data_IF_285149917600
#
_entry.id   IF_285149917600
#
_cell.length_a   1.000
_cell.length_b   1.000
_cell.length_c   1.000
_cell.angle_alpha   90.00
_cell.angle_beta   90.00
_cell.angle_gamma   90.00
#
_symmetry.space_group_name_H-M   'P 1'
#
loop_
_entity.id
_entity.type
_entity.pdbx_description
1 polymer ?
#
# COMPACT_ATOMS: atom_id res chain seq x y z
N UNK A 1 -42.37 -5.04 34.22
CA UNK A 1 -41.81 -5.68 32.50
C UNK A 1 -41.34 -4.67 31.58
N UNK A 2 -40.60 -3.57 32.26
CA UNK A 2 -39.66 -2.81 31.73
C UNK A 2 -38.24 -2.42 31.81
N UNK A 3 -38.05 -3.50 32.18
CA UNK A 3 -36.13 -3.44 33.36
C UNK A 3 -35.27 -5.06 32.59
N UNK A 4 -35.67 -5.55 31.63
CA UNK A 4 -35.10 -6.34 31.03
C UNK A 4 -35.15 -6.11 29.38
N UNK A 5 -34.78 -4.97 29.16
CA UNK A 5 -34.66 -4.65 27.27
C UNK A 5 -33.41 -3.89 27.49
N UNK A 6 -33.15 -3.02 28.30
CA UNK A 6 -31.73 -2.13 28.28
C UNK A 6 -30.82 -3.03 28.94
N UNK A 7 -30.57 -4.46 29.04
CA UNK A 7 -29.26 -4.70 29.34
C UNK A 7 -28.84 -5.51 28.20
N UNK A 8 -29.50 -6.16 27.03
CA UNK A 8 -29.16 -6.37 25.53
C UNK A 8 -28.55 -5.39 24.92
N UNK A 9 -29.07 -4.15 24.54
CA UNK A 9 -28.66 -3.35 23.51
C UNK A 9 -27.32 -2.60 24.24
N UNK A 10 -26.42 -2.58 25.76
CA UNK A 10 -25.31 -1.99 26.08
C UNK A 10 -24.36 -3.43 26.16
N UNK A 11 -24.88 -4.47 25.65
CA UNK A 11 -24.18 -5.71 25.24
C UNK A 11 -23.23 -5.58 24.16
N UNK A 12 -24.31 -5.50 22.71
CA UNK A 12 -23.85 -5.40 21.54
C UNK A 12 -23.09 -3.66 21.21
N UNK A 13 -23.57 -2.58 21.98
CA UNK A 13 -22.89 -1.25 21.80
C UNK A 13 -21.37 -1.33 21.69
N UNK A 14 -20.74 -2.31 23.48
CA UNK A 14 -19.64 -2.42 23.86
C UNK A 14 -18.74 -2.83 23.32
N UNK A 15 -19.18 -3.96 22.37
CA UNK A 15 -18.48 -4.77 21.55
C UNK A 15 -17.86 -4.34 20.51
N UNK A 16 -18.58 -3.33 18.99
CA UNK A 16 -18.08 -2.25 18.53
C UNK A 16 -17.27 -1.31 19.07
N UNK A 17 -17.71 -0.73 19.85
CA UNK A 17 -16.63 0.30 20.58
C UNK A 17 -15.49 -0.18 20.88
N UNK A 18 -15.06 -1.49 20.72
CA UNK A 18 -14.15 -2.21 21.02
C UNK A 18 -12.56 -2.26 19.63
N UNK A 19 -13.09 -1.48 18.95
CA UNK A 19 -12.01 -1.34 17.80
C UNK A 19 -12.02 -0.05 17.30
N UNK A 20 -12.79 0.67 17.12
CA UNK A 20 -12.98 2.63 16.76
C UNK A 20 -12.03 3.15 18.36
N UNK A 21 -11.29 3.30 16.91
CA UNK A 21 -10.34 4.41 18.35
C UNK A 21 -10.35 6.06 17.42
N UNK A 22 -10.50 6.80 18.63
CA UNK A 22 -10.84 8.13 18.54
C UNK A 22 -9.40 8.53 18.80
N UNK A 23 -8.82 8.88 18.23
CA UNK A 23 -7.15 9.78 17.86
C UNK A 23 -7.44 10.76 18.13
N UNK A 24 -8.58 11.79 18.55
CA UNK A 24 -8.65 13.04 19.11
C UNK A 24 -8.28 13.46 20.83
N UNK A 25 -8.07 12.58 21.59
CA UNK A 25 -7.96 12.42 22.80
C UNK A 25 -6.64 11.48 23.51
N UNK A 26 -6.11 11.56 24.40
CA UNK A 26 -5.67 10.41 25.07
C UNK A 26 -3.92 10.58 24.15
N UNK A 27 -3.09 9.66 24.32
CA UNK A 27 -1.67 9.33 24.08
C UNK A 27 -2.14 9.28 22.49
N UNK A 28 -0.71 10.40 21.94
CA UNK A 28 -0.79 10.34 20.71
C UNK A 28 0.63 8.83 20.24
N UNK A 29 1.29 8.55 21.03
CA UNK A 29 1.92 7.87 20.58
C UNK A 29 1.40 6.43 20.92
N UNK A 30 0.90 6.48 21.72
CA UNK A 30 -0.44 4.76 21.77
C UNK A 30 -1.18 4.55 20.93
N UNK A 31 -1.44 5.94 20.39
CA UNK A 31 -2.47 5.64 19.31
C UNK A 31 -2.03 5.38 17.84
N UNK A 32 -0.33 5.79 17.82
CA UNK A 32 0.21 5.23 15.94
C UNK A 32 0.72 4.48 16.44
N UNK A 33 1.53 3.87 17.69
CA UNK A 33 1.88 2.44 18.13
C UNK A 33 1.02 1.30 17.63
N UNK A 34 -0.70 1.55 18.53
CA UNK A 34 -1.10 0.66 18.89
C UNK A 34 -1.93 0.21 16.90
N UNK A 35 -2.43 1.39 15.97
CA UNK A 35 -3.14 1.62 15.01
C UNK A 35 -1.54 0.84 13.40
N UNK A 36 -0.45 1.20 13.81
CA UNK A 36 0.72 0.75 12.65
C UNK A 36 1.06 -0.62 13.15
N UNK A 37 1.11 -0.98 14.10
CA UNK A 37 1.36 -2.72 14.59
C UNK A 37 0.38 -3.34 13.13
N UNK A 38 -0.66 -3.87 13.90
CA UNK A 38 -1.71 -4.43 13.04
C UNK A 38 -1.52 -4.06 11.61
N UNK A 39 -1.22 -3.14 11.21
CA UNK A 39 -1.19 -2.67 9.82
C UNK A 39 0.50 -3.47 9.08
N UNK A 40 1.65 -3.08 10.42
CA UNK A 40 2.93 -4.11 10.07
C UNK A 40 2.58 -5.43 9.81
N UNK A 41 2.19 -5.99 10.53
CA UNK A 41 1.23 -7.38 10.25
C UNK A 41 1.26 -7.52 9.19
N UNK A 42 0.07 -7.04 8.86
CA UNK A 42 -0.85 -7.04 7.43
C UNK A 42 0.41 -7.12 6.38
N UNK A 43 0.83 -6.25 6.15
CA UNK A 43 1.67 -5.91 5.29
C UNK A 43 2.94 -7.46 5.20
N UNK A 44 3.51 -7.75 6.50
CA UNK A 44 4.33 -9.09 6.21
C UNK A 44 3.31 -10.24 5.93
N UNK A 45 2.26 -10.62 6.43
CA UNK A 45 1.64 -11.41 5.99
C UNK A 45 1.11 -11.34 4.64
N UNK A 46 0.83 -10.20 4.22
CA UNK A 46 0.88 -10.38 2.71
C UNK A 46 2.45 -10.47 1.79
N UNK A 47 3.62 -10.14 2.57
CA UNK A 47 4.43 -10.59 1.72
C UNK A 47 4.95 -11.96 1.65
N UNK A 48 4.60 -12.52 3.08
CA UNK A 48 4.78 -13.99 3.26
C UNK A 48 3.69 -15.14 2.14
N UNK A 49 2.18 -14.53 2.28
CA UNK A 49 1.81 -14.98 1.80
C UNK A 49 1.96 -14.99 -0.11
N UNK A 50 2.46 -13.54 -0.67
CA UNK A 50 2.80 -13.91 -2.38
C UNK A 50 4.05 -14.62 -2.23
N UNK A 51 4.96 -14.93 -1.24
CA UNK A 51 6.43 -15.68 -1.50
C UNK A 51 5.22 -17.31 -1.47
N UNK A 52 4.53 -17.41 -0.97
CA UNK A 52 4.05 -19.26 -0.76
C UNK A 52 3.28 -19.49 -1.84
N UNK A 53 2.78 -18.61 -2.52
CA UNK A 53 1.75 -18.33 -3.97
C UNK A 53 3.46 -18.95 -5.21
N UNK A 54 4.04 -17.68 -4.96
CA UNK A 54 5.24 -17.95 -6.35
C UNK A 54 5.94 -19.31 -5.63
N UNK A 55 6.45 -19.71 -4.07
CA UNK A 55 6.45 -20.97 -4.39
C UNK A 55 5.93 -21.99 -5.12
N UNK A 56 4.45 -22.27 -4.47
CA UNK A 56 3.54 -23.22 -5.27
C UNK A 56 3.59 -23.50 -6.76
N UNK A 57 3.62 -22.53 -7.11
CA UNK A 57 3.95 -22.12 -8.88
C UNK A 57 5.49 -22.69 -9.62
N UNK A 58 6.34 -22.12 -8.69
CA UNK A 58 7.45 -23.11 -9.17
C UNK A 58 8.17 -24.45 -8.54
N UNK A 59 7.34 -24.87 -7.95
CA UNK A 59 7.88 -25.93 -7.17
C UNK A 59 6.45 -26.99 -7.50
N UNK A 60 4.95 -27.15 -8.36
CA UNK A 60 4.21 -28.06 -8.73
C UNK A 60 3.70 -27.67 -9.82
N UNK A 61 3.94 -26.43 -10.70
CA UNK A 61 3.18 -26.40 -11.52
C UNK A 61 4.43 -26.71 -12.62
N UNK A 62 5.07 -25.32 -13.18
CA UNK A 62 5.51 -25.31 -13.97
C UNK A 62 6.90 -24.22 -14.51
N UNK A 63 8.18 -24.34 -14.83
CA UNK A 63 8.86 -23.56 -15.28
C UNK A 63 8.07 -21.84 -16.10
N UNK A 64 7.60 -22.21 -17.14
CA UNK A 64 7.09 -21.39 -17.77
C UNK A 64 5.66 -20.52 -17.03
N UNK A 65 4.89 -21.62 -16.07
CA UNK A 65 3.67 -20.88 -15.30
C UNK A 65 4.44 -19.60 -13.89
N UNK A 66 5.88 -20.42 -13.56
CA UNK A 66 6.22 -19.34 -12.75
C UNK A 66 6.91 -18.28 -13.73
N UNK A 67 7.36 -18.28 -14.30
CA UNK A 67 7.71 -17.13 -15.62
C UNK A 67 6.00 -16.25 -16.23
N UNK A 68 5.37 -16.83 -16.51
CA UNK A 68 3.85 -16.26 -16.66
C UNK A 68 3.51 -15.38 -15.25
N UNK A 69 3.29 -15.73 -14.48
CA UNK A 69 3.11 -15.21 -12.71
C UNK A 69 3.83 -14.10 -12.60
N UNK A 70 5.01 -14.44 -12.56
CA UNK A 70 6.08 -12.93 -12.44
C UNK A 70 6.25 -12.07 -13.49
N UNK A 71 6.13 -12.25 -14.66
CA UNK A 71 5.96 -11.36 -15.58
C UNK A 71 5.03 -10.52 -15.50
N UNK A 72 3.74 -10.86 -15.30
CA UNK A 72 2.80 -10.22 -14.87
C UNK A 72 2.09 -9.61 -13.93
N UNK A 73 3.49 -9.60 -12.79
CA UNK A 73 2.97 -9.13 -11.68
C UNK A 73 3.63 -7.73 -11.67
N UNK A 74 4.09 -7.01 -12.08
CA UNK A 74 4.33 -5.49 -12.02
C UNK A 74 3.35 -4.56 -12.59
N UNK A 75 2.30 -5.32 -13.27
CA UNK A 75 0.73 -4.83 -13.85
C UNK A 75 0.09 -4.83 -13.08
N UNK A 76 -0.08 -6.36 -11.93
CA UNK A 76 -0.93 -6.52 -11.28
C UNK A 76 -0.24 -5.49 -9.87
N UNK A 77 0.73 -5.28 -9.75
CA UNK A 77 0.98 -4.00 -8.43
C UNK A 77 0.93 -2.98 -8.75
N UNK A 78 0.71 -2.48 -9.93
CA UNK A 78 0.58 -0.80 -10.50
C UNK A 78 -0.91 -0.81 -9.92
N UNK A 79 -1.78 -1.90 -10.45
CA UNK A 79 -3.41 -1.57 -10.11
C UNK A 79 -3.84 -1.38 -8.76
N UNK A 80 -3.11 -2.31 -8.05
CA UNK A 80 -2.79 -2.48 -6.47
C UNK A 80 -3.15 -0.97 -6.09
N UNK A 81 -1.35 -0.56 -6.57
CA UNK A 81 -1.11 0.78 -5.97
C UNK A 81 -2.20 1.76 -6.53
N UNK A 82 -2.38 1.65 -7.52
CA UNK A 82 -3.86 2.69 -7.51
C UNK A 82 -4.68 2.70 -7.21
N UNK A 83 -5.12 1.35 -6.54
CA UNK A 83 -6.38 0.98 -5.67
C UNK A 83 -6.35 1.57 -3.99
N UNK A 84 -5.15 1.28 -4.08
CA UNK A 84 -4.62 1.72 -2.50
C UNK A 84 -4.73 3.14 -2.49
N UNK A 85 -4.49 3.85 -3.78
CA UNK A 85 -4.55 5.72 -3.13
C UNK A 85 -5.83 5.85 -3.08
N UNK A 86 -6.75 5.46 -4.21
CA UNK A 86 -8.20 5.79 -4.31
C UNK A 86 -8.57 5.29 -2.41
N UNK A 87 -8.51 4.34 -2.09
CA UNK A 87 -8.69 4.20 -0.93
C UNK A 87 -8.26 4.84 -0.08
N UNK A 88 -7.33 5.39 0.29
CA UNK A 88 -6.31 6.07 0.94
C UNK A 88 -6.76 7.75 0.71
N UNK A 89 -7.52 8.12 -0.51
CA UNK A 89 -8.32 9.44 -0.71
C UNK A 89 -9.92 9.48 -0.16
N UNK A 90 -10.36 8.17 -0.09
CA UNK A 90 -11.77 7.78 0.38
C UNK A 90 -11.62 8.02 2.24
N UNK A 91 -10.33 7.12 2.45
CA UNK A 91 -10.04 7.46 4.40
C UNK A 91 -9.85 8.68 4.92
N UNK A 92 -9.02 9.50 3.84
CA UNK A 92 -8.66 10.89 4.46
C UNK A 92 -9.76 11.38 4.62
N UNK A 93 -11.19 11.45 3.45
CA UNK A 93 -12.09 12.08 3.50
C UNK A 93 -13.02 11.92 4.75
N UNK A 94 -12.95 10.08 5.07
CA UNK A 94 -13.90 9.64 5.87
C UNK A 94 -13.16 10.03 7.39
N UNK A 95 -11.81 10.45 7.69
CA UNK A 95 -11.20 10.20 8.82
C UNK A 95 -11.37 11.78 9.28
N UNK A 96 -11.67 13.07 8.21
CA UNK A 96 -11.73 14.45 8.58
C UNK A 96 -12.94 14.14 9.36
N UNK A 97 -14.04 13.89 8.59
CA UNK A 97 -15.81 13.93 8.85
C UNK A 97 -15.87 13.16 10.16
N UNK A 98 -14.89 12.12 10.23
CA UNK A 98 -14.98 11.18 11.93
C UNK A 98 -14.49 12.04 13.19
N UNK A 99 -13.50 12.73 12.67
CA UNK A 99 -12.84 13.41 14.02
C UNK A 99 -13.71 15.03 14.27
N UNK A 100 -14.24 15.09 13.05
CA UNK A 100 -14.97 16.53 13.09
C UNK A 100 -16.52 15.71 13.77
N UNK A 101 -16.80 14.83 13.91
CA UNK A 101 -17.98 14.42 14.91
C UNK A 101 -19.29 14.29 14.01
N UNK A 102 -19.01 14.28 12.47
CA UNK A 102 -20.50 14.50 11.51
C UNK A 102 -20.79 12.90 10.96
N UNK A 103 -21.33 12.22 11.98
CA UNK A 103 -21.50 10.95 11.71
C UNK A 103 -22.63 10.76 10.14
N UNK A 104 -23.03 11.56 9.62
CA UNK A 104 -24.24 11.65 8.77
C UNK A 104 -23.01 11.82 7.20
N UNK A 105 -22.36 12.95 7.52
CA UNK A 105 -21.34 13.38 6.24
C UNK A 105 -20.22 11.90 6.43
N UNK A 106 -19.66 11.30 7.36
CA UNK A 106 -18.89 9.98 7.11
C UNK A 106 -19.82 8.69 6.32
N UNK A 107 -21.15 8.54 6.68
CA UNK A 107 -22.24 7.93 5.99
C UNK A 107 -22.30 8.06 4.39
N UNK A 108 -22.35 9.55 3.96
CA UNK A 108 -22.49 9.72 2.94
C UNK A 108 -21.18 9.87 2.14
N UNK A 109 -20.15 9.60 2.56
CA UNK A 109 -19.16 9.66 2.41
C UNK A 109 -18.31 7.70 2.01
N UNK A 110 -18.96 7.30 3.04
CA UNK A 110 -19.06 5.80 2.79
C UNK A 110 -19.40 5.30 2.02
N UNK A 111 -20.77 5.67 1.74
CA UNK A 111 -21.62 4.93 0.39
C UNK A 111 -21.06 5.46 -0.76
N UNK A 112 -20.58 6.76 -1.19
CA UNK A 112 -19.88 7.20 -2.47
C UNK A 112 -19.21 6.14 -2.71
N UNK A 113 -17.77 6.22 -1.60
CA UNK A 113 -16.92 5.78 -1.70
C UNK A 113 -17.25 4.30 -2.51
N UNK A 114 -17.88 3.03 -1.45
CA UNK A 114 -18.40 1.68 -2.17
C UNK A 114 -18.98 1.87 -3.00
N UNK A 115 -19.98 2.64 -3.75
CA UNK A 115 -20.86 3.03 -5.02
C UNK A 115 -19.54 3.45 -5.97
N UNK A 116 -18.63 3.92 -5.85
CA UNK A 116 -17.48 4.43 -6.76
C UNK A 116 -16.14 2.74 -7.51
N UNK A 117 -16.53 1.93 -6.09
CA UNK A 117 -15.60 0.97 -6.17
C UNK A 117 -16.24 -0.25 -6.84
N UNK A 118 -17.72 0.01 -6.87
CA UNK A 118 -18.40 -1.00 -7.53
C UNK A 118 -18.20 -0.45 -9.31
N UNK A 119 -19.09 0.91 -9.15
CA UNK A 119 -18.28 1.52 -10.66
C UNK A 119 -16.91 0.78 -11.06
N UNK A 120 -16.15 1.14 -10.65
CA UNK A 120 -14.25 1.10 -11.09
C UNK A 120 -14.12 -0.57 -11.17
N UNK A 121 -14.88 -1.12 -9.99
CA UNK A 121 -15.01 -2.85 -10.26
C UNK A 121 -15.20 -3.20 -11.63
N UNK A 122 -16.22 -3.04 -12.10
CA UNK A 122 -17.09 -3.05 -13.29
C UNK A 122 -16.46 -2.71 -14.54
N UNK A 123 -15.96 -1.17 -14.31
CA UNK A 123 -15.15 -0.53 -15.43
C UNK A 123 -13.45 -1.31 -15.63
N UNK A 124 -12.91 -1.63 -14.93
CA UNK A 124 -11.34 -2.41 -14.46
C UNK A 124 -12.00 -4.14 -15.21
N UNK A 125 -12.92 -4.86 -14.67
CA UNK A 125 -13.24 -5.93 -15.27
C UNK A 125 -12.88 -6.24 -16.42
N UNK A 126 -14.36 -4.96 -17.31
CA UNK A 126 -14.23 -4.84 -18.64
C UNK A 126 -13.32 -4.54 -19.57
N UNK A 127 -12.22 -3.33 -19.44
CA UNK A 127 -11.38 -2.76 -19.36
C UNK A 127 -10.23 -3.61 -19.87
N UNK A 128 -9.95 -4.23 -18.27
CA UNK A 128 -8.98 -5.14 -18.59
C UNK A 128 -8.46 -6.46 -19.29
N UNK A 129 -9.74 -6.87 -19.24
CA UNK A 129 -9.76 -8.62 -19.92
C UNK A 129 -9.49 -7.66 -21.34
N UNK A 130 -10.39 -6.89 -21.67
CA UNK A 130 -10.56 -6.03 -23.56
C UNK A 130 -9.04 -5.81 -23.57
N UNK A 131 -7.99 -5.13 -22.96
CA UNK A 131 -6.74 -4.57 -23.15
C UNK A 131 -5.91 -5.89 -22.99
N UNK A 132 -6.13 -7.04 -22.28
CA UNK A 132 -5.03 -8.21 -21.83
C UNK A 132 -4.09 -8.66 -23.02
N UNK A 133 -4.56 -9.16 -24.18
CA UNK A 133 -4.06 -9.01 -25.55
C UNK A 133 -3.11 -8.13 -25.68
N UNK A 134 -3.48 -6.79 -25.93
CA UNK A 134 -2.36 -5.65 -26.09
C UNK A 134 -1.59 -5.42 -25.10
N UNK A 135 -1.55 -5.96 -23.68
CA UNK A 135 -0.74 -5.49 -23.02
C UNK A 135 0.22 -6.64 -22.83
N UNK A 136 0.17 -7.89 -23.37
CA UNK A 136 0.76 -9.12 -23.71
C UNK A 136 1.77 -8.81 -25.26
N UNK A 137 1.15 -8.05 -26.23
CA UNK A 137 1.63 -7.61 -27.03
C UNK A 137 3.02 -6.57 -26.86
N UNK A 138 2.53 -5.75 -26.13
CA UNK A 138 3.60 -4.61 -25.61
C UNK A 138 4.56 -4.69 -25.00
N UNK A 139 3.94 -6.32 -23.77
CA UNK A 139 5.62 -6.58 -23.39
C UNK A 139 6.34 -7.63 -23.96
N UNK A 140 6.11 -8.13 -25.05
CA UNK A 140 6.50 -8.30 -26.25
C UNK A 140 6.42 -10.53 -25.56
N UNK A 141 5.49 -10.72 -25.23
CA UNK A 141 5.72 -12.10 -24.64
C UNK A 141 5.92 -13.12 -25.61
N UNK A 142 7.10 -14.09 -25.08
CA UNK A 142 6.89 -15.19 -26.00
C UNK A 142 5.79 -16.13 -25.99
N UNK A 143 5.78 -16.45 -27.73
CA UNK A 143 4.12 -17.20 -28.09
C UNK A 143 4.11 -18.83 -26.85
N UNK A 144 5.11 -19.39 -26.14
CA UNK A 144 5.09 -19.92 -25.55
C UNK A 144 4.72 -20.03 -23.79
N UNK A 145 4.56 -18.86 -23.36
CA UNK A 145 4.43 -18.65 -22.12
C UNK A 145 2.91 -17.27 -22.27
N UNK A 146 3.05 -17.21 -23.75
CA UNK A 146 1.48 -16.12 -24.00
C UNK A 146 -0.04 -16.91 -23.22
N UNK A 147 -0.04 -17.91 -23.32
CA UNK A 147 -1.69 -18.43 -23.28
C UNK A 147 -1.79 -18.48 -21.61
N UNK A 148 -0.69 -18.79 -20.94
CA UNK A 148 -1.13 -19.26 -18.99
C UNK A 148 -1.35 -17.50 -18.93
N UNK A 149 -0.49 -16.39 -19.08
CA UNK A 149 -0.45 -15.28 -19.12
C UNK A 149 -1.88 -14.18 -19.31
N UNK A 150 -2.31 -14.81 -20.86
CA UNK A 150 -3.70 -14.58 -20.71
C UNK A 150 -4.82 -15.32 -19.86
N UNK A 151 -4.34 -16.70 -19.50
CA UNK A 151 -5.16 -17.02 -18.50
C UNK A 151 -5.22 -16.08 -17.18
N UNK A 152 -3.96 -16.48 -16.54
CA UNK A 152 -3.95 -15.70 -15.51
C UNK A 152 -4.23 -14.38 -15.68
N UNK A 153 -4.04 -13.10 -16.32
CA UNK A 153 -4.89 -12.01 -16.14
C UNK A 153 -6.66 -11.80 -16.39
N UNK A 154 -6.84 -12.97 -17.27
CA UNK A 154 -8.12 -12.77 -17.50
C UNK A 154 -8.95 -13.13 -16.03
N UNK A 155 -8.66 -13.89 -15.76
CA UNK A 155 -9.54 -14.44 -14.47
C UNK A 155 -9.27 -13.62 -13.26
N UNK A 156 -7.37 -13.55 -13.42
CA UNK A 156 -7.63 -11.78 -12.34
C UNK A 156 -8.59 -10.64 -12.73
N UNK A 157 -8.42 -10.30 -13.80
CA UNK A 157 -9.50 -9.36 -14.35
C UNK A 157 -11.09 -9.39 -13.93
N UNK A 158 -11.38 -10.91 -13.79
CA UNK A 158 -12.58 -11.29 -13.76
C UNK A 158 -12.79 -10.96 -12.23
N UNK A 159 -11.95 -11.04 -11.33
CA UNK A 159 -12.53 -11.14 -10.23
C UNK A 159 -12.02 -10.01 -9.32
N UNK A 160 -11.63 -9.08 -9.90
CA UNK A 160 -10.66 -7.67 -9.03
C UNK A 160 -11.83 -7.08 -8.39
N UNK A 161 -13.20 -7.14 -8.48
CA UNK A 161 -13.86 -6.22 -7.89
C UNK A 161 -13.88 -6.67 -6.26
N UNK A 162 -13.35 -8.48 -5.89
CA UNK A 162 -12.89 -8.84 -4.48
C UNK A 162 -11.97 -7.54 -3.86
N UNK A 163 -11.03 -7.47 -4.40
CA UNK A 163 -9.79 -7.21 -4.30
C UNK A 163 -10.08 -5.45 -3.48
N UNK A 164 -10.99 -4.80 -4.74
CA UNK A 164 -11.45 -3.64 -4.29
C UNK A 164 -11.95 -2.93 -3.15
N UNK A 165 -13.14 -3.67 -3.19
CA UNK A 165 -14.01 -4.10 -2.36
C UNK A 165 -13.15 -4.11 -1.06
N UNK A 166 -12.41 -5.13 -0.70
CA UNK A 166 -11.83 -5.57 0.57
C UNK A 166 -10.75 -3.97 0.75
N UNK A 167 -10.00 -3.78 -0.28
CA UNK A 167 -8.70 -2.44 -0.15
C UNK A 167 -10.06 -1.34 0.62
N UNK A 168 -10.87 -1.00 -0.55
CA UNK A 168 -11.98 0.05 0.19
C UNK A 168 -12.83 0.00 0.85
N UNK A 169 -13.20 -1.09 1.93
CA UNK A 169 -13.62 -1.60 2.73
C UNK A 169 -13.21 -1.24 4.46
N UNK A 170 -11.75 -1.81 3.86
CA UNK A 170 -10.42 -1.68 4.75
C UNK A 170 -9.99 -0.34 4.85
N UNK A 171 -9.89 0.70 4.23
CA UNK A 171 -9.78 2.08 4.50
C UNK A 171 -10.63 2.26 4.68
N UNK A 172 -12.07 2.09 4.57
CA UNK A 172 -13.08 3.19 5.68
C UNK A 172 -12.87 2.83 6.99
N UNK A 173 -12.43 1.11 7.24
CA UNK A 173 -12.52 0.94 8.78
C UNK A 173 -11.34 1.51 9.28
N UNK A 174 -9.71 1.71 8.70
CA UNK A 174 -9.03 2.28 9.19
C UNK A 174 -9.36 3.52 9.49
N UNK A 175 -9.85 4.33 8.67
CA UNK A 175 -10.73 6.11 8.67
C UNK A 175 -11.06 6.55 9.93
N UNK A 176 -11.69 5.15 10.79
CA UNK A 176 -12.33 5.18 12.16
C UNK A 176 -11.25 4.48 12.90
N UNK A 177 -10.14 4.40 12.75
CA UNK A 177 -9.05 4.00 13.37
C UNK A 177 -9.21 2.13 13.68
N UNK A 178 -9.34 1.71 13.33
CA UNK A 178 -9.34 -0.07 13.26
C UNK A 178 -8.42 -0.51 12.57
N UNK A 179 -7.61 -0.92 12.34
CA UNK A 179 -6.60 -1.41 11.60
C UNK A 179 -6.28 -3.07 11.97
N UNK A 180 -7.13 -3.39 12.94
CA UNK A 180 -7.24 -5.06 13.52
C UNK A 180 -8.23 -5.57 12.87
N UNK A 181 -9.82 -5.35 12.21
CA UNK A 181 -9.96 -6.44 11.24
C UNK A 181 -9.74 -6.29 10.31
N UNK A 182 -8.81 -5.27 9.33
CA UNK A 182 -8.69 -5.49 7.49
C UNK A 182 -7.47 -6.34 8.22
N UNK A 183 -6.48 -6.64 8.70
CA UNK A 183 -5.46 -7.80 9.19
C UNK A 183 -6.28 -9.51 9.50
N UNK A 184 -7.56 -9.07 10.25
CA UNK A 184 -7.90 -10.43 10.40
C UNK A 184 -7.95 -11.07 9.56
N UNK A 185 -8.84 -10.31 8.37
CA UNK A 185 -9.59 -10.68 7.11
C UNK A 185 -8.40 -11.17 6.19
N UNK A 186 -7.24 -10.18 6.05
CA UNK A 186 -6.21 -11.07 5.35
C UNK A 186 -5.71 -12.36 6.00
N UNK A 187 -5.61 -12.65 7.09
CA UNK A 187 -5.51 -13.71 7.82
C UNK A 187 -6.58 -14.64 7.07
N UNK A 188 -7.59 -14.60 6.90
CA UNK A 188 -8.71 -15.75 6.68
C UNK A 188 -8.12 -15.47 5.24
N UNK A 189 -7.89 -14.43 4.19
CA UNK A 189 -7.74 -14.85 3.03
C UNK A 189 -6.93 -15.74 2.33
N UNK A 190 -5.34 -15.09 3.06
CA UNK A 190 -4.40 -16.04 3.24
C UNK A 190 -4.43 -17.37 3.17
N UNK A 191 -4.94 -17.68 4.01
CA UNK A 191 -5.11 -18.87 4.36
C UNK A 191 -6.18 -19.72 3.18
N UNK A 192 -7.34 -19.02 3.17
CA UNK A 192 -7.82 -19.55 1.85
C UNK A 192 -7.13 -19.83 0.86
N UNK A 193 -6.37 -19.07 0.70
CA UNK A 193 -5.87 -18.84 -0.91
C UNK A 193 -4.66 -19.88 -0.94
N UNK A 194 -3.93 -20.46 0.21
CA UNK A 194 -2.60 -21.48 0.23
C UNK A 194 -3.31 -22.48 0.41
N UNK A 195 -4.41 -22.74 1.07
CA UNK A 195 -5.55 -24.03 1.02
C UNK A 195 -5.79 -24.31 -0.60
N UNK A 196 -6.26 -23.17 -1.18
CA UNK A 196 -6.93 -23.48 -2.51
C UNK A 196 -6.11 -23.60 -3.68
N UNK A 197 -4.85 -23.08 -3.56
CA UNK A 197 -3.36 -23.19 -4.47
C UNK A 197 -3.42 -24.77 -4.36
N UNK A 198 -3.17 -24.96 -3.25
CA UNK A 198 -2.49 -26.55 -2.70
C UNK A 198 -3.72 -27.42 -3.76
N UNK A 199 -5.05 -27.40 -3.28
CA UNK A 199 -6.13 -27.96 -3.24
C UNK A 199 -6.08 -28.08 -5.28
N UNK A 200 -6.27 -26.50 -5.99
CA UNK A 200 -6.26 -26.62 -7.62
C UNK A 200 -5.30 -27.34 -8.26
N UNK A 201 -3.81 -27.02 -7.46
CA UNK A 201 -2.90 -27.29 -8.30
C UNK A 201 -2.34 -28.93 -7.95
N UNK A 202 -2.75 -29.49 -6.48
CA UNK A 202 -1.56 -30.69 -6.33
C UNK A 202 -3.02 -31.85 -7.02
N UNK A 203 -4.35 -31.13 -6.52
CA UNK A 203 -5.20 -32.62 -6.43
C UNK A 203 -5.93 -32.46 -7.89
N UNK A 204 -6.21 -31.01 -8.47
CA UNK A 204 -6.95 -30.68 -9.78
C UNK A 204 -6.38 -30.65 -11.12
N UNK A 205 -4.98 -30.60 -10.61
CA UNK A 205 -4.08 -30.25 -12.00
C UNK A 205 -3.95 -28.77 -12.49
N UNK A 206 -4.72 -28.03 -11.95
CA UNK A 206 -5.26 -26.82 -12.80
C UNK A 206 -3.86 -25.51 -13.25
N UNK A 207 -2.96 -25.70 -13.11
CA UNK A 207 -1.99 -25.12 -13.45
C UNK A 207 -2.00 -23.67 -13.12
N UNK A 208 -1.74 -22.96 -14.13
CA UNK A 208 -1.92 -21.22 -13.89
C UNK A 208 -2.93 -21.07 -13.81
N UNK A 209 -3.89 -21.15 -14.05
CA UNK A 209 -4.95 -21.08 -14.15
C UNK A 209 -5.81 -21.69 -12.70
N UNK A 210 -5.54 -22.34 -12.11
CA UNK A 210 -5.63 -22.96 -10.54
C UNK A 210 -5.20 -21.75 -9.52
N UNK A 211 -4.01 -21.57 -9.71
CA UNK A 211 -3.71 -19.89 -8.85
C UNK A 211 -4.39 -18.62 -8.72
N UNK A 212 -4.94 -18.26 -10.26
CA UNK A 212 -5.33 -17.45 -10.53
C UNK A 212 -6.95 -17.45 -9.61
N UNK A 213 -7.47 -18.77 -9.91
CA UNK A 213 -8.68 -18.87 -9.15
C UNK A 213 -8.79 -19.04 -7.55
N UNK A 214 -7.69 -19.41 -7.34
CA UNK A 214 -7.61 -19.33 -5.64
C UNK A 214 -7.63 -18.11 -5.09
N UNK A 215 -6.40 -17.30 -5.98
CA UNK A 215 -6.50 -15.61 -5.56
C UNK A 215 -7.69 -15.35 -5.56
N UNK A 216 -8.48 -15.10 -6.76
CA UNK A 216 -9.81 -14.73 -6.78
C UNK A 216 -10.53 -14.96 -5.94
N UNK A 217 -11.16 -15.98 -5.15
CA UNK A 217 -11.55 -16.61 -4.43
C UNK A 217 -11.18 -16.35 -3.00
N UNK A 218 -10.62 -16.12 -2.46
CA UNK A 218 -9.32 -15.69 -1.23
C UNK A 218 -9.21 -14.16 -1.13
N UNK A 219 -9.51 -13.10 -2.15
CA UNK A 219 -10.01 -11.88 -2.21
C UNK A 219 -11.29 -11.60 -2.64
N UNK A 220 -12.49 -12.90 -2.41
CA UNK A 220 -13.81 -12.58 -2.48
C UNK A 220 -14.34 -12.28 -1.04
N UNK A 221 -13.70 -13.70 -0.51
CA UNK A 221 -13.90 -13.98 0.91
C UNK A 221 -13.49 -12.61 1.92
N UNK A 222 -12.40 -12.61 1.48
CA UNK A 222 -12.17 -11.09 2.20
C UNK A 222 -12.83 -9.83 2.08
N UNK A 223 -13.58 -10.05 0.84
CA UNK A 223 -14.66 -8.54 0.02
C UNK A 223 -15.83 -8.81 1.29
N UNK A 224 -16.29 -9.91 1.36
CA UNK A 224 -17.67 -10.34 2.37
C UNK A 224 -17.33 -9.85 3.74
N UNK A 225 -16.32 -10.81 4.13
CA UNK A 225 -16.08 -10.31 5.31
C UNK A 225 -15.92 -8.90 5.96
N UNK A 226 -15.39 -7.87 4.91
CA UNK A 226 -15.20 -6.30 4.91
C UNK A 226 -16.53 -6.04 4.95
N UNK A 227 -17.50 -6.19 3.76
CA UNK A 227 -18.76 -5.91 3.55
C UNK A 227 -20.10 -6.35 4.32
N UNK A 228 -19.57 -7.42 5.34
CA UNK A 228 -20.47 -8.04 6.37
C UNK A 228 -20.22 -7.39 7.90
N UNK A 229 -19.29 -6.85 7.88
CA UNK A 229 -18.48 -6.24 9.28
C UNK A 229 -19.39 -4.80 8.74
N UNK A 230 -19.40 -3.99 7.57
CA UNK A 230 -19.74 -2.66 7.73
C UNK A 230 -21.32 -2.82 7.73
N UNK A 231 -21.97 -3.39 6.62
CA UNK A 231 -23.06 -3.67 6.83
C UNK A 231 -24.16 -3.58 8.56
N UNK A 232 -23.27 -4.69 9.42
CA UNK A 232 -23.64 -5.23 11.01
C UNK A 232 -22.91 -3.75 11.42
N UNK A 233 -22.27 -2.62 11.09
CA UNK A 233 -21.95 -1.65 12.05
C UNK A 233 -22.63 -0.89 12.89
N UNK A 234 -22.28 -0.96 14.06
CA UNK A 234 -23.29 -0.41 14.39
C UNK A 234 -22.65 1.37 14.91
N UNK A 235 -22.40 2.21 13.74
CA UNK A 235 -21.91 3.61 14.12
C UNK A 235 -21.95 4.46 12.57
N UNK A 236 -21.36 5.56 12.37
CA UNK A 236 -21.23 6.37 11.21
C UNK A 236 -20.74 5.58 10.25
N UNK A 237 -20.01 4.47 10.22
CA UNK A 237 -19.83 4.00 8.95
C UNK A 237 -20.48 3.00 9.05
N UNK A 238 -21.48 2.55 8.76
CA UNK A 238 -22.60 1.46 8.32
C UNK A 238 -23.06 1.65 7.26
N UNK A 239 -22.50 0.54 6.57
CA UNK A 239 -23.23 0.51 4.99
C UNK A 239 -24.24 -0.47 5.03
N UNK A 240 -25.21 0.67 4.17
CA UNK A 240 -26.76 0.41 4.21
C UNK A 240 -26.62 -0.02 2.59
N UNK A 241 -27.08 -1.47 1.83
CA UNK A 241 -27.36 -1.08 0.59
C UNK A 241 -28.55 -0.53 0.12
N UNK A 242 -29.26 -0.19 0.82
CA UNK A 242 -30.43 0.53 0.31
C UNK A 242 -30.22 2.25 -0.10
N UNK A 243 -29.21 2.58 0.76
CA UNK A 243 -28.88 3.98 0.78
C UNK A 243 -27.82 4.28 -0.31
N UNK A 244 -27.08 3.26 -0.97
CA UNK A 244 -25.94 3.41 -1.95
C UNK A 244 -26.71 4.36 -2.94
N UNK A 245 -25.66 5.68 -2.87
CA UNK A 245 -26.25 6.67 -3.96
C UNK A 245 -24.66 7.38 -3.71
N UNK A 246 -24.27 8.24 -5.01
CA UNK A 246 -22.83 8.99 -4.96
C UNK A 246 -24.01 10.38 -4.63
N UNK A 247 -22.95 11.15 -3.69
CA UNK A 247 -23.12 12.24 -2.82
C UNK A 247 -21.94 12.89 -3.71
N UNK A 248 -21.99 13.63 -4.78
CA UNK A 248 -21.08 14.41 -5.79
C UNK A 248 -20.46 15.17 -5.16
N UNK A 249 -20.69 15.96 -3.79
CA UNK A 249 -19.68 16.69 -3.03
C UNK A 249 -18.59 15.95 -2.28
N UNK A 250 -19.02 14.92 -1.84
CA UNK A 250 -18.15 13.79 -0.86
C UNK A 250 -17.56 12.66 -2.42
N UNK A 251 -17.95 12.91 -3.35
CA UNK A 251 -17.20 11.98 -4.61
C UNK A 251 -15.96 12.86 -4.86
N UNK A 252 -16.37 14.33 -5.33
CA UNK A 252 -14.96 15.31 -5.52
C UNK A 252 -13.99 15.17 -4.45
N UNK A 253 -14.54 15.32 -3.53
CA UNK A 253 -13.18 15.00 -2.32
C UNK A 253 -12.44 13.63 -2.19
N UNK A 254 -13.58 12.86 -2.62
CA UNK A 254 -12.39 11.49 -2.46
C UNK A 254 -11.38 11.31 -3.50
N UNK A 255 -11.97 11.84 -4.77
CA UNK A 255 -11.52 11.92 -6.22
C UNK A 255 -10.25 12.97 -5.96
N UNK A 256 -10.60 13.98 -5.75
CA UNK A 256 -9.34 15.29 -5.34
C UNK A 256 -8.26 14.38 -4.37
N UNK A 257 -8.35 13.64 -3.33
CA UNK A 257 -7.38 13.17 -2.40
C UNK A 257 -7.15 11.93 -3.42
N UNK A 258 -7.82 11.43 -3.65
CA UNK A 258 -7.50 9.82 -4.31
C UNK A 258 -6.87 9.58 -5.47
N UNK A 259 -7.23 10.42 -6.51
CA UNK A 259 -6.28 10.27 -7.73
C UNK A 259 -4.95 10.87 -7.67
N UNK A 260 -4.17 11.93 -7.07
CA UNK A 260 -3.10 12.37 -6.62
C UNK A 260 -1.82 10.98 -5.97
N UNK A 261 -3.00 11.26 -5.40
CA UNK A 261 -2.32 9.48 -4.22
C UNK A 261 -2.32 8.42 -5.12
N UNK A 262 -3.25 7.83 -6.05
CA UNK A 262 -3.02 6.59 -6.78
C UNK A 262 -1.99 6.67 -7.78
N UNK A 263 -2.13 8.22 -8.68
CA UNK A 263 -0.97 8.19 -9.30
C UNK A 263 0.69 8.31 -8.69
N UNK A 264 0.61 8.61 -7.64
CA UNK A 264 2.23 9.00 -6.90
C UNK A 264 2.71 7.30 -6.41
N UNK A 265 1.71 6.42 -6.11
CA UNK A 265 2.16 5.04 -5.80
C UNK A 265 2.64 4.54 -7.63
N UNK A 266 1.36 4.68 -8.60
CA UNK A 266 2.02 4.37 -9.72
C UNK A 266 3.47 4.86 -10.39
N UNK A 267 3.47 6.36 -10.49
CA UNK A 267 4.57 6.44 -10.84
C UNK A 267 5.60 6.29 -10.41
N UNK A 268 5.58 6.25 -9.07
CA UNK A 268 6.87 5.78 -8.23
C UNK A 268 7.75 4.49 -8.61
N UNK A 269 6.58 3.40 -8.67
CA UNK A 269 6.75 2.41 -9.36
C UNK A 269 7.27 1.79 -10.58
N UNK A 270 6.88 2.76 -11.75
CA UNK A 270 7.80 2.67 -13.03
C UNK A 270 8.92 3.68 -13.43
N UNK A 271 8.96 5.07 -12.39
CA UNK A 271 10.34 5.05 -12.00
C UNK A 271 11.68 4.13 -11.84
N UNK A 272 11.13 3.22 -11.16
CA UNK A 272 11.83 2.08 -10.53
C UNK A 272 12.34 1.15 -11.49
N UNK A 273 11.98 0.70 -12.77
CA UNK A 273 11.84 0.19 -14.17
C UNK A 273 13.07 0.86 -15.00
N UNK A 274 13.15 2.19 -14.43
CA UNK A 274 14.38 2.66 -15.57
C UNK A 274 15.25 2.30 -14.61
N UNK A 275 15.59 2.40 -13.41
CA UNK A 275 16.52 2.26 -12.66
C UNK A 275 17.14 0.90 -12.69
N UNK A 276 16.10 0.04 -12.85
CA UNK A 276 16.39 -1.59 -12.96
C UNK A 276 17.59 -1.72 -14.72
N UNK A 277 16.87 -0.82 -15.71
CA UNK A 277 17.92 -0.79 -16.71
C UNK A 277 19.03 -0.17 -16.76
N UNK A 278 19.37 1.20 -15.50
CA UNK A 278 21.03 0.75 -15.24
C UNK A 278 21.28 0.21 -14.77
N UNK A 279 20.91 -0.83 -13.95
CA UNK A 279 21.36 -1.52 -13.03
C UNK A 279 21.48 -3.25 -13.66
N UNK A 280 21.13 -3.35 -14.65
CA UNK A 280 20.89 -4.58 -15.70
C UNK A 280 22.42 -4.18 -16.84
N UNK A 281 23.00 -2.99 -16.78
CA UNK A 281 23.88 -2.73 -17.27
C UNK A 281 25.55 -3.24 -16.91
N UNK A 282 25.58 -3.90 -15.20
CA UNK A 282 26.36 -4.71 -14.95
C UNK A 282 26.47 -6.07 -14.42
N UNK A 283 25.87 -6.29 -15.44
CA UNK A 283 25.78 -8.48 -15.28
C UNK A 283 24.67 -9.03 -14.03
N UNK A 284 25.02 -10.57 -14.80
CA UNK A 284 23.44 -10.84 -14.00
C UNK A 284 23.97 -11.34 -12.35
N UNK A 285 25.48 -10.94 -11.91
CA UNK A 285 25.75 -11.23 -10.73
C UNK A 285 25.42 -9.97 -9.83
N UNK A 286 25.52 -8.54 -10.25
CA UNK A 286 24.94 -7.48 -9.92
C UNK A 286 23.12 -7.47 -10.14
N UNK A 287 22.93 -8.16 -11.35
CA UNK A 287 21.21 -7.88 -11.50
C UNK A 287 20.52 -8.73 -9.51
N UNK A 288 21.33 -10.00 -9.93
CA UNK A 288 21.41 -10.66 -8.65
C UNK A 288 21.14 -10.32 -7.16
N UNK A 289 22.21 -9.27 -6.85
CA UNK A 289 22.74 -8.58 -5.94
C UNK A 289 21.58 -7.86 -5.75
N UNK A 290 21.11 -6.86 -6.57
CA UNK A 290 20.38 -5.97 -6.33
C UNK A 290 19.08 -6.36 -6.28
N UNK A 291 18.37 -7.62 -6.82
CA UNK A 291 17.60 -8.01 -5.96
C UNK A 291 17.47 -8.70 -4.94
N UNK A 292 18.12 -8.90 -4.68
CA UNK A 292 18.38 -10.01 -2.93
C UNK A 292 18.37 -8.32 -2.29
N UNK A 293 19.07 -7.32 -2.27
CA UNK A 293 19.22 -5.83 -1.29
C UNK A 293 17.45 -5.52 -1.88
N UNK A 294 16.64 -5.54 -2.64
CA UNK A 294 15.38 -5.28 -2.66
C UNK A 294 14.35 -5.59 -1.97
N UNK A 295 14.39 -7.27 -1.97
CA UNK A 295 13.53 -8.05 -1.04
C UNK A 295 13.87 -7.45 0.76
N UNK A 296 15.33 -7.36 0.48
CA UNK A 296 15.82 -6.90 2.42
C UNK A 296 15.33 -5.22 2.65
N UNK A 297 15.41 -4.57 1.49
CA UNK A 297 14.76 -3.39 1.65
C UNK A 297 13.18 -3.58 1.34
N UNK A 298 12.97 -4.14 1.16
CA UNK A 298 10.97 -4.05 0.75
C UNK A 298 10.85 -4.49 2.88
N UNK A 299 11.46 -5.50 2.79
CA UNK A 299 10.93 -5.52 4.28
C UNK A 299 11.29 -4.43 5.72
N UNK A 300 12.68 -4.24 5.50
CA UNK A 300 13.13 -2.95 6.44
C UNK A 300 12.33 -1.50 5.94
N UNK A 301 11.52 -1.42 4.82
CA UNK A 301 10.47 0.07 4.96
C UNK A 301 8.81 0.26 5.54
N UNK A 302 8.53 -1.59 5.44
CA UNK A 302 7.36 -1.42 6.47
C UNK A 302 7.01 -1.36 7.80
N UNK A 303 7.76 -0.77 8.17
CA UNK A 303 7.49 -0.10 9.87
C UNK A 303 7.32 1.48 9.39
N UNK A 304 8.19 1.79 8.53
CA UNK A 304 8.06 3.19 7.66
C UNK A 304 6.36 3.49 7.56
N UNK A 305 6.18 2.34 6.53
CA UNK A 305 4.71 2.60 5.51
C UNK A 305 3.82 2.79 6.40
N UNK A 306 3.58 1.93 7.65
CA UNK A 306 2.71 1.55 8.54
C UNK A 306 2.46 2.86 9.33
N UNK A 307 3.64 3.46 9.89
CA UNK A 307 3.48 4.98 10.82
C UNK A 307 3.17 5.66 9.52
N UNK A 308 3.50 6.02 8.69
CA UNK A 308 3.25 6.75 7.45
C UNK A 308 1.49 7.04 7.06
N UNK A 309 1.03 5.66 7.68
CA UNK A 309 -0.39 5.15 7.41
C UNK A 309 -1.72 5.88 8.64
N UNK A 310 -0.75 5.43 9.66
CA UNK A 310 -1.29 5.62 10.88
C UNK A 310 -0.88 7.40 11.16
N UNK A 311 -0.38 7.70 10.94
CA UNK A 311 0.20 9.40 11.06
C UNK A 311 -0.79 9.80 10.03
N UNK A 312 -1.10 9.60 8.34
CA UNK A 312 -2.43 10.19 7.44
C UNK A 312 -3.43 9.88 8.22
N UNK A 313 -3.81 8.72 8.56
CA UNK A 313 -5.16 8.91 10.01
C UNK A 313 -5.45 9.59 11.11
N UNK A 314 -4.69 9.63 11.87
CA UNK A 314 -4.10 10.45 12.72
C UNK A 314 -4.33 12.01 12.73
N UNK A 315 -3.37 12.33 11.55
CA UNK A 315 -4.09 13.56 11.29
C UNK A 315 -4.95 14.08 10.66
N UNK A 316 -5.77 13.55 10.05
CA UNK A 316 -7.58 13.43 9.30
C UNK A 316 -8.24 13.18 10.05
N UNK A 317 -8.43 12.88 11.61
CA UNK A 317 -8.80 12.91 12.49
C UNK A 317 -8.75 14.14 13.48
N UNK A 318 -7.69 14.66 13.68
CA UNK A 318 -7.26 15.63 14.14
C UNK A 318 -7.40 17.16 13.91
N UNK A 319 -7.24 16.80 12.42
CA UNK A 319 -7.88 18.27 11.58
C UNK A 319 -8.94 17.79 11.72
N UNK A 320 -9.93 16.93 11.44
CA UNK A 320 -11.43 17.05 11.36
C UNK A 320 -11.71 17.79 12.78
N UNK A 321 -11.67 17.86 13.98
CA UNK A 321 -11.58 18.60 14.73
C UNK A 321 -11.22 20.26 14.43
N UNK A 322 -10.56 20.14 14.00
CA UNK A 322 -9.23 21.25 13.93
C UNK A 322 -8.10 21.75 14.78
N UNK A 323 -8.01 20.85 15.51
CA UNK A 323 -6.74 20.63 16.14
C UNK A 323 -5.52 20.32 15.38
N UNK A 324 -5.45 21.49 15.07
CA UNK A 324 -3.94 21.78 13.80
C UNK A 324 -2.50 21.09 15.10
N UNK A 325 -2.35 22.10 16.07
CA UNK A 325 -1.61 21.11 17.36
C UNK A 325 -1.51 19.81 17.46
N UNK A 326 -2.30 19.29 18.14
CA UNK A 326 -1.87 17.91 18.25
C UNK A 326 -1.79 17.22 16.61
N UNK A 327 -2.24 17.32 15.42
CA UNK A 327 -2.06 16.84 14.58
C UNK A 327 -0.43 17.16 14.14
N UNK A 328 0.33 18.31 13.97
CA UNK A 328 1.72 18.39 13.98
C UNK A 328 2.48 17.51 14.89
N UNK A 329 1.94 17.54 16.45
CA UNK A 329 2.49 16.52 17.60
C UNK A 329 2.62 15.26 16.70
N UNK A 330 1.44 14.93 16.54
CA UNK A 330 1.69 13.78 15.92
C UNK A 330 2.75 13.21 14.70
N UNK A 331 2.83 14.35 13.37
CA UNK A 331 3.50 13.97 12.88
C UNK A 331 4.86 13.73 13.23
N UNK A 332 5.05 14.98 14.04
CA UNK A 332 6.91 14.80 14.65
C UNK A 332 6.53 13.52 15.49
N UNK A 333 5.71 13.00 16.38
CA UNK A 333 5.82 11.83 17.24
C UNK A 333 6.15 10.21 16.27
N UNK A 334 5.49 10.23 14.59
CA UNK A 334 5.35 9.65 13.80
C UNK A 334 7.28 9.55 13.07
N UNK A 335 7.56 10.63 13.16
CA UNK A 335 8.81 10.91 12.43
C UNK A 335 10.08 10.40 13.35
N UNK A 336 10.05 10.50 14.82
CA UNK A 336 10.64 10.04 15.84
C UNK A 336 10.71 8.44 16.01
N UNK A 337 9.26 8.28 16.08
CA UNK A 337 9.09 6.87 16.27
C UNK A 337 9.79 5.48 14.58
N UNK A 338 9.71 6.45 13.52
CA UNK A 338 9.88 5.81 12.24
C UNK A 338 11.62 5.95 12.12
N UNK A 339 12.56 6.67 12.72
CA UNK A 339 13.72 7.21 12.94
C UNK A 339 14.20 6.01 13.78
N UNK A 340 13.69 5.64 15.14
CA UNK A 340 13.98 4.96 16.26
C UNK A 340 13.96 3.08 15.60
N UNK A 341 13.02 3.25 15.08
CA UNK A 341 12.38 1.64 14.39
C UNK A 341 13.57 1.24 13.15
N UNK A 342 13.70 2.60 12.70
CA UNK A 342 14.98 2.71 11.26
C UNK A 342 16.12 2.20 11.96
N UNK A 343 16.74 3.12 13.06
CA UNK A 343 17.65 2.93 13.28
C UNK A 343 18.01 1.73 14.23
N UNK A 344 17.19 0.65 14.71
CA UNK A 344 17.35 -0.59 15.15
C UNK A 344 17.33 -1.64 13.96
N UNK A 345 16.89 -1.59 12.88
CA UNK A 345 16.81 -2.24 11.95
C UNK A 345 18.03 -2.19 10.81
N UNK A 346 18.81 -0.57 11.31
CA UNK A 346 20.20 -0.68 10.23
C UNK A 346 21.00 -1.65 11.17
N UNK A 347 20.83 -2.15 12.67
CA UNK A 347 21.57 -2.20 12.70
C UNK A 347 22.22 -3.98 12.33
N UNK A 348 21.27 -4.79 12.23
CA UNK A 348 21.22 -5.96 11.33
C UNK A 348 21.30 -5.84 10.10
N UNK A 349 21.05 -4.95 9.55
CA UNK A 349 21.05 -5.03 8.20
C UNK A 349 22.42 -4.44 7.73
N UNK A 350 23.70 -3.57 8.41
CA UNK A 350 24.68 -3.03 8.51
C UNK A 350 26.05 -4.11 8.66
N UNK A 351 24.90 -5.33 10.19
CA UNK A 351 26.02 -5.60 10.61
C UNK A 351 25.96 -7.47 9.85
N UNK A 352 24.81 -7.64 9.35
CA UNK A 352 24.88 -9.10 8.74
C UNK A 352 23.82 -8.86 7.00
N UNK A 353 24.72 -7.68 6.44
CA UNK A 353 24.86 -7.62 4.91
C UNK A 353 25.02 -9.06 3.86
N UNK A 354 26.09 -9.43 4.56
CA UNK A 354 26.07 -10.90 3.67
C UNK A 354 25.56 -11.89 3.97
N UNK A 355 25.23 -12.14 5.29
CA UNK A 355 24.25 -13.24 5.53
C UNK A 355 22.87 -13.47 4.99
N UNK A 356 22.32 -11.96 5.11
CA UNK A 356 21.07 -11.94 4.87
C UNK A 356 21.43 -11.84 2.99
N UNK A 357 22.32 -11.32 2.63
CA UNK A 357 22.06 -11.53 0.98
C UNK A 357 22.24 -12.60 0.81
N UNK A 358 23.23 -13.56 1.21
CA UNK A 358 23.61 -15.37 1.06
C UNK A 358 22.03 -15.97 1.18
N UNK A 359 21.29 -15.76 1.80
CA UNK A 359 19.76 -16.33 2.47
C UNK A 359 19.59 -16.53 0.57
N UNK A 360 19.34 -15.28 0.49
CA UNK A 360 18.51 -15.22 -1.21
C UNK A 360 19.68 -16.25 -2.12
N UNK A 361 20.71 -15.99 -2.21
CA UNK A 361 21.88 -16.21 -3.26
C UNK A 361 23.49 -16.23 -2.56
N UNK A 362 23.89 -17.41 -2.82
CA UNK A 362 25.06 -18.08 -2.07
C UNK A 362 26.25 -17.89 -2.52
N UNK A 363 25.68 -17.48 -3.95
CA UNK A 363 27.16 -17.32 -4.93
C UNK A 363 28.16 -15.42 -4.25
N UNK A 364 29.18 -15.93 -4.49
CA UNK A 364 30.26 -14.79 -3.23
C UNK A 364 30.07 -13.99 -4.55
N UNK A 365 30.24 -13.48 -5.30
CA UNK A 365 29.58 -12.28 -5.90
C UNK A 365 28.71 -11.69 -5.75
N UNK A 366 27.22 -12.11 -6.00
CA UNK A 366 25.80 -11.81 -5.43
C UNK A 366 25.95 -11.20 -4.25
N UNK A 367 26.69 -12.08 -3.26
CA UNK A 367 26.79 -11.84 -2.16
C UNK A 367 27.39 -10.67 -1.60
N UNK A 368 28.55 -10.03 -2.37
CA UNK A 368 29.36 -9.33 -2.62
C UNK A 368 28.56 -7.71 -2.88
N UNK A 369 27.97 -7.84 -3.53
CA UNK A 369 26.97 -6.80 -4.72
C UNK A 369 26.00 -6.76 -3.37
N UNK A 370 25.37 -7.43 -3.08
CA UNK A 370 23.74 -7.49 -2.35
C UNK A 370 24.60 -7.24 -0.72
N UNK A 371 25.39 -7.32 -0.20
CA UNK A 371 26.11 -6.25 0.59
C UNK A 371 26.95 -5.14 0.57
N UNK A 372 27.55 -4.86 -0.36
CA UNK A 372 27.56 -3.62 -1.05
C UNK A 372 26.13 -2.63 -0.83
N UNK A 373 25.48 -2.89 -1.75
CA UNK A 373 24.26 -2.03 -1.74
C UNK A 373 23.40 -1.85 -0.44
N UNK A 374 23.40 -3.06 0.59
CA UNK A 374 22.38 -2.84 1.60
C UNK A 374 23.57 -2.18 2.44
N UNK A 375 24.63 -1.76 2.65
CA UNK A 375 25.60 -1.02 3.35
C UNK A 375 25.69 0.44 2.55
N UNK A 376 25.24 0.31 1.92
CA UNK A 376 25.59 1.72 0.42
C UNK A 376 24.29 2.38 0.73
N UNK A 377 23.51 2.13 1.16
CA UNK A 377 22.02 2.66 0.24
C UNK A 377 20.87 3.02 1.79
N UNK A 378 21.18 1.66 2.66
CA UNK A 378 20.56 1.53 4.46
C UNK A 378 20.83 2.90 5.04
N UNK A 379 21.96 3.43 5.41
CA UNK A 379 22.43 4.44 6.27
C UNK A 379 21.29 6.06 5.42
N UNK A 380 20.80 5.93 4.41
CA UNK A 380 20.08 7.04 4.17
C UNK A 380 18.80 6.71 4.48
N UNK A 381 17.80 5.59 4.78
CA UNK A 381 16.33 5.45 5.13
C UNK A 381 16.30 6.51 5.88
N UNK A 382 16.74 7.07 6.38
CA UNK A 382 16.43 8.65 7.45
C UNK A 382 15.75 9.69 6.38
N UNK A 383 16.25 9.54 5.15
CA UNK A 383 15.53 10.65 4.20
C UNK A 383 13.79 9.76 3.78
N UNK A 384 14.04 8.36 3.58
CA UNK A 384 12.90 7.75 3.22
C UNK A 384 11.42 7.87 4.32
N UNK A 385 12.22 8.00 5.51
CA UNK A 385 11.40 8.30 6.64
C UNK A 385 10.64 9.65 6.88
N UNK A 386 11.48 10.58 6.48
CA UNK A 386 10.63 11.92 6.54
C UNK A 386 9.88 12.47 5.41
N UNK A 387 10.37 11.51 4.19
CA UNK A 387 9.54 11.55 3.13
C UNK A 387 8.06 11.14 2.91
N UNK A 388 8.47 9.69 3.87
CA UNK A 388 7.10 9.13 3.94
C UNK A 388 6.17 9.37 4.89
N UNK A 389 6.89 10.22 5.46
CA UNK A 389 5.57 10.70 7.02
C UNK A 389 5.18 12.09 7.01
N UNK A 390 6.04 12.55 6.21
CA UNK A 390 5.55 14.06 5.69
C UNK A 390 4.51 13.82 4.47
N UNK A 391 4.35 13.37 3.88
CA UNK A 391 3.35 13.13 2.79
C UNK A 391 2.42 12.09 3.36
N UNK A 392 2.71 11.05 4.31
CA UNK A 392 1.40 10.86 4.71
C UNK A 392 0.12 12.00 5.94
N UNK A 393 1.52 12.32 6.11
CA UNK A 393 0.87 13.93 7.13
C UNK A 393 -0.06 14.86 6.15
N UNK A 394 0.81 14.92 4.91
CA UNK A 394 0.02 16.07 3.78
C UNK A 394 -1.23 15.65 3.31
N UNK A 395 -1.65 14.26 3.17
CA UNK A 395 -1.96 13.44 2.48
C UNK A 395 -3.69 13.11 3.55
N UNK A 396 -3.23 13.43 4.60
CA UNK A 396 -4.09 13.11 6.01
C UNK A 396 -5.07 14.71 6.20
N UNK A 397 -3.93 15.94 5.54
CA UNK A 397 -4.55 17.12 5.34
C UNK A 397 -5.56 17.09 4.34
N UNK A 398 -5.48 16.33 3.63
CA UNK A 398 -6.43 16.38 2.02
C UNK A 398 -5.25 17.17 1.32
N UNK A 399 -4.13 17.55 1.44
CA UNK A 399 -3.45 17.97 0.44
C UNK A 399 -2.41 16.75 -0.12
N UNK A 400 -3.35 16.05 -1.50
CA UNK A 400 -2.07 14.96 -2.09
C UNK A 400 -1.80 15.23 -2.98
N UNK A 401 -2.33 16.67 -3.64
CA UNK A 401 -1.43 17.10 -5.16
C UNK A 401 0.37 17.47 -4.77
N UNK A 402 0.20 18.05 -4.08
CA UNK A 402 1.22 18.51 -3.22
C UNK A 402 2.32 17.11 -3.37
N UNK A 403 2.15 16.71 -2.12
CA UNK A 403 3.24 15.01 -2.08
C UNK A 403 3.71 14.29 -3.47
N UNK A 404 2.24 14.01 -4.03
CA UNK A 404 2.52 14.08 -5.67
C UNK A 404 3.55 14.55 -6.56
N UNK A 405 3.44 15.64 -7.18
CA UNK A 405 4.36 16.73 -7.70
C UNK A 405 5.66 16.82 -6.81
N UNK A 406 5.97 16.70 -5.81
CA UNK A 406 7.32 16.27 -5.59
C UNK A 406 8.22 15.14 -5.26
N UNK A 407 6.75 14.32 -5.03
CA UNK A 407 7.73 12.77 -5.81
C UNK A 407 8.29 12.33 -7.28
N UNK A 408 7.10 13.26 -7.83
CA UNK A 408 7.46 13.06 -9.73
C UNK A 408 8.51 13.86 -9.66
N UNK A 409 8.85 15.37 -9.21
CA UNK A 409 10.09 15.64 -9.14
C UNK A 409 11.12 15.06 -9.12
N UNK A 410 11.39 15.06 -7.89
CA UNK A 410 12.38 13.79 -7.40
C UNK A 410 12.38 12.79 -7.74
N UNK A 411 11.60 11.52 -8.08
CA UNK A 411 12.10 10.62 -8.38
C UNK A 411 12.03 10.25 -10.06
N UNK A 412 11.25 10.81 -10.66
CA UNK A 412 11.25 10.72 -12.09
C UNK A 412 11.88 12.03 -12.84
N UNK A 413 12.18 13.08 -12.51
CA UNK A 413 12.60 14.11 -13.06
C UNK A 413 13.98 14.05 -12.68
N UNK A 414 14.24 14.37 -11.11
CA UNK A 414 15.94 14.69 -10.84
C UNK A 414 16.60 13.10 -10.65
N UNK A 415 15.95 12.33 -10.56
CA UNK A 415 16.58 11.01 -10.24
C UNK A 415 17.20 10.36 -11.66
N UNK A 416 16.00 10.73 -12.55
CA UNK A 416 16.79 9.79 -14.08
C UNK A 416 17.46 11.18 -14.54
N UNK A 417 17.61 12.34 -14.27
CA UNK A 417 18.48 13.13 -14.76
C UNK A 417 20.04 12.54 -13.89
N UNK A 418 20.10 12.52 -13.02
CA UNK A 418 21.00 12.26 -12.33
C UNK A 418 21.76 10.80 -12.67
N UNK A 419 20.50 9.56 -12.93
CA UNK A 419 21.05 8.84 -13.82
C UNK A 419 21.46 8.84 -14.76
N UNK A 420 21.03 9.68 -15.73
CA UNK A 420 21.44 9.91 -17.10
C UNK A 420 23.11 10.78 -16.97
N UNK A 421 23.39 11.69 -16.02
CA UNK A 421 24.65 12.43 -16.00
C UNK A 421 25.33 11.20 -15.52
N UNK A 422 25.17 11.12 -14.52
CA UNK A 422 26.12 9.85 -14.21
C UNK A 422 27.01 8.81 -15.09
N UNK A 423 25.73 7.81 -15.39
CA UNK A 423 26.15 7.49 -16.70
C UNK A 423 26.90 7.26 -17.50
N UNK A 424 26.18 8.41 -18.55
CA UNK A 424 27.12 9.38 -19.28
C UNK A 424 28.52 9.96 -19.57
N UNK A 425 28.52 10.61 -18.33
CA UNK A 425 29.28 11.94 -18.00
C UNK A 425 30.42 12.10 -17.28
N UNK A 426 29.94 10.87 -15.93
CA UNK A 426 31.12 11.19 -14.74
C UNK A 426 31.59 9.65 -14.54
N UNK A 427 30.68 8.96 -13.81
CA UNK A 427 30.98 7.38 -14.07
C UNK A 427 30.04 6.48 -13.73
N UNK A 428 30.35 5.42 -14.87
CA UNK A 428 29.24 4.33 -14.92
C UNK A 428 29.98 3.22 -13.94
N UNK A 429 29.73 3.28 -13.02
CA UNK A 429 29.97 2.41 -11.94
C UNK A 429 28.80 2.02 -11.19
N UNK A 430 28.74 0.87 -10.50
CA UNK A 430 27.39 0.61 -9.69
C UNK A 430 27.28 1.24 -8.30
N UNK A 431 28.56 1.80 -7.64
CA UNK A 431 28.18 2.70 -6.62
C UNK A 431 27.39 4.02 -7.36
N UNK A 432 28.26 5.00 -8.08
CA UNK A 432 27.34 6.17 -8.55
C UNK A 432 25.96 5.54 -9.00
N UNK A 433 25.76 4.72 -9.61
CA UNK A 433 24.13 4.63 -10.04
C UNK A 433 23.41 4.30 -8.98
N UNK A 434 23.83 3.68 -7.94
CA UNK A 434 23.04 3.11 -6.80
C UNK A 434 22.49 4.23 -6.23
N UNK A 435 23.52 5.29 -6.17
CA UNK A 435 22.98 6.33 -5.18
C UNK A 435 22.03 7.44 -5.73
N UNK A 436 22.08 7.16 -6.85
CA UNK A 436 20.34 7.61 -7.27
C UNK A 436 19.18 7.57 -6.37
N UNK A 437 19.09 6.39 -5.61
CA UNK A 437 17.99 6.14 -4.53
C UNK A 437 17.99 7.31 -3.68
N UNK A 438 19.26 7.65 -2.43
CA UNK A 438 19.74 8.17 -1.49
C UNK A 438 19.42 9.63 -1.86
N UNK A 439 19.93 10.28 -3.41
CA UNK A 439 19.91 11.48 -3.94
C UNK A 439 18.84 11.65 -4.21
N UNK A 440 17.62 11.14 -4.80
CA UNK A 440 16.43 11.47 -5.20
C UNK A 440 15.50 11.29 -4.06
N UNK A 441 15.72 10.72 -2.52
CA UNK A 441 15.59 10.65 -1.26
C UNK A 441 16.00 11.70 -0.55
N UNK A 442 16.78 12.19 -0.73
CA UNK A 442 17.41 13.49 -0.11
C UNK A 442 16.56 14.76 -0.20
N UNK A 443 16.53 14.94 -1.95
CA UNK A 443 15.86 16.04 -2.94
C UNK A 443 14.38 15.89 -2.33
N UNK A 444 13.53 14.88 -2.43
CA UNK A 444 12.40 14.69 -1.91
C UNK A 444 12.24 15.22 -0.52
N UNK A 445 12.91 14.59 0.15
CA UNK A 445 12.38 15.14 1.91
C UNK A 445 13.17 16.38 1.78
N UNK A 446 13.68 16.86 1.00
CA UNK A 446 14.41 18.50 1.71
C UNK A 446 13.59 19.32 1.09
N UNK A 447 12.68 19.02 -0.10
CA UNK A 447 11.74 20.04 -0.58
C UNK A 447 10.46 19.95 0.06
N UNK A 448 9.86 18.62 0.72
CA UNK A 448 9.06 18.37 1.69
C UNK A 448 9.19 19.09 2.67
N UNK A 449 10.41 18.70 3.31
CA UNK A 449 10.48 19.94 4.51
C UNK A 449 9.70 21.36 4.36
N UNK A 450 10.76 21.92 3.44
CA UNK A 450 10.25 23.25 3.03
C UNK A 450 9.13 23.47 2.94
N UNK A 451 8.48 22.74 2.22
CA UNK A 451 7.21 23.05 1.49
C UNK A 451 5.99 22.96 2.72
N UNK A 452 6.44 22.14 3.51
CA UNK A 452 5.87 21.44 4.69
C UNK A 452 5.94 22.56 6.31
N UNK A 453 7.10 23.08 6.06
CA UNK A 453 7.39 24.31 7.09
C UNK A 453 6.56 26.00 6.94
N UNK A 454 6.29 26.10 5.67
CA UNK A 454 5.96 26.68 5.04
C UNK A 454 4.21 26.76 4.52
N UNK A 455 3.41 25.41 4.68
CA UNK A 455 2.46 25.46 4.33
C UNK A 455 1.34 26.05 5.73
N UNK A 456 0.13 26.75 5.28
CA UNK A 456 -0.44 26.47 6.02
C UNK A 456 -1.34 24.98 6.26
N UNK A 457 -0.96 24.11 7.25
CA UNK A 457 -1.26 22.75 7.34
C UNK A 457 -3.05 22.64 7.47
N UNK A 458 -3.55 23.40 7.71
CA UNK A 458 -4.84 23.49 7.67
C UNK A 458 -5.79 24.11 6.46
N UNK A 459 -4.83 24.09 5.08
CA UNK A 459 -5.57 25.20 4.15
C UNK A 459 -6.42 23.99 3.32
N UNK A 460 -6.14 22.60 3.28
CA UNK A 460 -6.57 21.86 2.70
C UNK A 460 -7.84 20.89 3.50
N UNK A 461 -8.04 21.02 4.64
CA UNK A 461 -8.72 20.82 5.40
C UNK A 461 -10.57 20.41 4.99
N UNK A 462 -10.94 19.17 4.49
CA UNK A 462 -11.72 18.96 3.54
C UNK A 462 -13.47 19.05 4.76
N UNK A 463 -13.29 20.01 5.73
CA UNK A 463 -14.66 19.55 6.74
C UNK A 463 -14.53 21.32 6.33
N UNK A 464 -15.85 21.78 6.06
CA UNK A 464 -16.44 22.91 6.16
C UNK A 464 -16.74 23.66 7.42
N UNK A 465 -16.10 24.99 7.90
CA UNK A 465 -16.67 25.46 8.96
C UNK A 465 -18.19 26.10 8.64
N UNK A 466 -18.88 25.20 10.17
CA UNK A 466 -20.64 25.82 10.11
C UNK A 466 -20.71 27.13 9.71
#
# INVERSE_FOLDING_TARGET
MQHHFHFHLHHHARHHARYDVDMTQGSTTRHLVRFALPLLADNLFQQLYNMVDTWVVGNFVSNEAFSAVGTVTPIINTLIGFFLGMSSGAGVVISQYYGAHRPEKVREAVHTAMLLTVIMGVVFTGVGIAMTPLMLELMKTPAEVAPDQTAYLTIYFAGIMGLLLYNMGSGILRAVGDSQRPFYFLLVSAGVNTALDLLFVLKFGMGVEGVAYATIIAQAVSAVLTIAVLIGYDGSVKLSLRDLRIHWRMLKKIVAVGIPAALQMAITAFSNVFVQGYINHFGADCMSGWTAYTKIDQLVILPVQSLSLASTTFVGQNLGVGNVERAKGGVRRALYLSFAVTAVLLVPVLTLAPDMTAFFNSKPEVVSYGALLLRLLSPFYFFFCINQIYSGALRGSGNSQVPMFIMLGSFVVFRQIYLYVMAHFISNEIVPIAMGYPAGWFVCSAVTLLYYARCKFDSHRLVEDV
#
